data_IF_638420737478
#
_entry.id   IF_638420737478
#
_cell.length_a   1.000
_cell.length_b   1.000
_cell.length_c   1.000
_cell.angle_alpha   90.00
_cell.angle_beta   90.00
_cell.angle_gamma   90.00
#
_symmetry.space_group_name_H-M   'P 1'
#
loop_
_entity.id
_entity.type
_entity.pdbx_description
1 polymer ?
#
# COMPACT_ATOMS: atom_id res chain seq x y z
N UNK A 1 12.83 0.11 6.53
CA UNK A 1 12.31 -0.89 5.19
C UNK A 1 12.23 -0.28 4.14
N UNK A 2 13.17 -0.30 2.89
CA UNK A 2 13.25 0.54 1.78
C UNK A 2 12.70 0.91 1.26
N UNK A 3 13.17 2.37 0.60
CA UNK A 3 12.60 3.58 -0.10
C UNK A 3 13.14 3.18 -1.03
N UNK A 4 12.67 3.38 -2.23
CA UNK A 4 12.24 3.22 -3.65
C UNK A 4 11.91 4.50 -4.76
N UNK A 5 12.92 5.15 -5.39
CA UNK A 5 12.49 5.44 -6.53
C UNK A 5 13.23 5.58 -7.79
N UNK A 6 13.05 5.54 -9.23
CA UNK A 6 13.92 4.85 -9.98
C UNK A 6 15.05 5.60 -10.19
N UNK A 7 16.27 4.74 -10.82
CA UNK A 7 17.23 4.34 -11.77
C UNK A 7 17.90 5.75 -12.65
N UNK A 8 19.57 5.80 -12.29
CA UNK A 8 20.56 6.04 -13.43
C UNK A 8 21.72 5.81 -12.32
N UNK A 9 22.37 4.94 -12.70
CA UNK A 9 23.97 4.55 -12.60
C UNK A 9 23.98 3.33 -11.64
N UNK A 10 24.29 2.30 -12.71
CA UNK A 10 25.13 1.23 -12.44
C UNK A 10 25.89 0.69 -11.15
N UNK A 11 25.64 1.45 -10.13
CA UNK A 11 26.23 1.71 -8.54
C UNK A 11 25.02 0.45 -7.97
N UNK A 12 25.44 -0.37 -7.19
CA UNK A 12 24.27 -0.43 -6.14
C UNK A 12 24.30 0.44 -5.07
N UNK A 13 22.86 0.38 -5.16
CA UNK A 13 22.60 1.43 -3.84
C UNK A 13 23.48 0.82 -2.28
N UNK A 14 24.04 1.63 -2.21
CA UNK A 14 24.53 1.21 -0.62
C UNK A 14 23.74 1.96 0.22
N UNK A 15 23.47 1.31 1.52
CA UNK A 15 22.40 1.84 2.47
C UNK A 15 23.28 3.26 3.12
N UNK A 16 23.20 4.15 3.22
CA UNK A 16 23.44 5.42 3.80
C UNK A 16 23.75 5.18 4.84
N UNK A 17 22.31 5.02 5.88
CA UNK A 17 22.44 4.99 7.62
C UNK A 17 21.52 4.04 7.63
N UNK A 18 21.29 3.37 9.14
CA UNK A 18 20.25 2.71 9.38
C UNK A 18 19.90 3.21 10.90
N UNK A 19 18.90 3.72 10.67
CA UNK A 19 17.80 4.55 12.08
C UNK A 19 17.19 3.42 12.80
N UNK A 20 17.86 3.90 14.34
CA UNK A 20 17.41 2.76 15.41
C UNK A 20 15.82 2.35 15.19
N UNK A 21 15.03 3.27 15.08
CA UNK A 21 13.43 3.58 15.04
C UNK A 21 13.04 4.27 13.88
N UNK A 22 11.68 3.83 13.99
CA UNK A 22 10.98 3.78 12.56
C UNK A 22 10.07 4.76 12.63
N UNK A 23 10.25 6.25 13.53
CA UNK A 23 9.67 7.36 13.91
C UNK A 23 9.96 8.49 13.45
N UNK A 24 8.60 9.34 13.21
CA UNK A 24 9.09 10.53 12.87
C UNK A 24 9.99 11.50 12.99
N UNK A 25 9.98 11.06 14.57
CA UNK A 25 11.41 12.24 15.37
C UNK A 25 12.35 11.69 14.60
N UNK A 26 12.83 10.69 14.63
CA UNK A 26 13.87 9.82 14.87
C UNK A 26 14.38 10.15 13.21
N UNK A 27 13.34 10.36 12.23
CA UNK A 27 14.19 10.81 10.79
C UNK A 27 14.23 12.12 10.28
N UNK A 28 13.30 13.23 11.27
CA UNK A 28 13.37 14.58 11.18
C UNK A 28 14.62 14.84 11.62
N UNK A 29 15.14 14.94 12.70
CA UNK A 29 16.53 14.37 13.73
C UNK A 29 17.29 13.98 12.60
N UNK A 30 17.78 13.19 11.65
CA UNK A 30 18.73 12.84 11.00
C UNK A 30 18.49 13.53 9.64
N UNK A 31 17.70 14.12 9.40
CA UNK A 31 17.30 15.01 7.95
C UNK A 31 17.79 16.34 8.02
N UNK A 32 17.71 16.77 9.67
CA UNK A 32 18.01 17.91 10.04
C UNK A 32 19.56 18.04 10.08
N UNK A 33 20.12 16.68 10.58
CA UNK A 33 21.40 16.67 10.86
C UNK A 33 22.63 16.90 9.24
N UNK A 34 21.63 16.84 8.46
CA UNK A 34 22.32 16.92 6.83
C UNK A 34 22.31 18.02 6.37
N UNK A 35 23.53 18.49 5.14
CA UNK A 35 23.17 19.77 4.45
C UNK A 35 22.92 19.18 3.09
N UNK A 36 22.21 19.77 1.98
CA UNK A 36 22.08 19.70 0.92
C UNK A 36 21.30 18.35 0.45
N UNK A 37 20.32 18.17 1.33
CA UNK A 37 18.92 17.31 0.77
C UNK A 37 18.42 18.10 -0.04
N UNK A 38 18.08 18.32 -1.43
CA UNK A 38 16.88 18.25 -2.68
C UNK A 38 16.36 17.39 -2.93
N UNK A 39 15.94 16.29 -2.08
CA UNK A 39 15.16 15.07 -2.98
C UNK A 39 14.82 14.59 -2.39
N UNK A 40 13.30 13.59 -1.35
CA UNK A 40 13.34 12.90 -0.70
C UNK A 40 12.39 11.96 -0.89
N UNK A 41 12.52 11.17 -1.28
CA UNK A 41 12.47 9.65 -2.19
C UNK A 41 11.21 9.27 -0.48
N UNK A 42 10.28 8.94 -0.33
CA UNK A 42 9.44 8.50 0.73
C UNK A 42 8.31 7.34 0.65
N UNK A 43 7.96 6.66 1.61
CA UNK A 43 6.92 6.10 1.69
C UNK A 43 5.43 6.40 2.06
N UNK A 44 4.68 6.19 1.46
CA UNK A 44 3.07 6.62 1.51
C UNK A 44 2.81 7.50 3.37
N UNK A 45 3.33 7.17 4.09
CA UNK A 45 2.80 7.41 5.05
C UNK A 45 3.25 8.84 5.50
N UNK A 46 1.91 9.83 6.77
CA UNK A 46 2.30 10.61 6.93
C UNK A 46 3.15 11.49 8.11
N UNK A 47 3.19 10.22 8.54
CA UNK A 47 4.73 10.29 9.73
C UNK A 47 5.75 11.38 9.10
N UNK A 48 6.53 10.23 7.89
CA UNK A 48 7.51 10.30 6.98
C UNK A 48 7.41 11.79 6.30
N UNK A 49 5.82 12.06 6.08
CA UNK A 49 5.36 13.71 4.96
C UNK A 49 5.85 14.37 5.80
N UNK A 50 5.05 14.55 7.10
CA UNK A 50 5.77 15.60 8.10
C UNK A 50 7.16 15.56 8.40
N UNK A 51 7.69 14.75 8.61
CA UNK A 51 8.96 14.87 9.43
C UNK A 51 10.32 15.18 7.99
N UNK A 52 9.97 14.76 6.99
CA UNK A 52 9.84 15.66 5.94
C UNK A 52 10.29 17.24 5.43
N UNK A 53 9.17 17.51 5.89
CA UNK A 53 8.61 19.01 5.24
C UNK A 53 9.36 19.70 6.96
N UNK A 54 9.18 19.11 8.06
CA UNK A 54 10.09 19.88 9.34
C UNK A 54 11.37 19.60 9.43
N UNK A 55 12.03 18.99 8.72
CA UNK A 55 13.59 18.88 8.58
C UNK A 55 14.13 19.45 7.67
N UNK A 56 13.37 19.09 6.07
CA UNK A 56 14.18 19.56 5.16
C UNK A 56 12.86 19.84 4.17
N UNK A 57 12.55 21.52 4.39
CA UNK A 57 11.42 22.10 3.96
C UNK A 57 11.53 22.19 2.47
N UNK A 58 12.62 23.20 1.99
CA UNK A 58 12.93 22.99 0.46
C UNK A 58 13.37 22.00 -0.22
N UNK A 59 12.95 20.99 0.60
CA UNK A 59 13.20 19.55 -0.79
C UNK A 59 12.13 18.82 -0.87
N UNK A 60 12.04 18.65 -2.18
CA UNK A 60 11.10 18.05 -3.31
C UNK A 60 11.02 16.73 -2.85
N UNK A 61 9.80 16.31 -2.06
CA UNK A 61 9.46 14.81 -1.66
C UNK A 61 8.58 14.56 -2.71
N UNK A 62 8.68 13.07 -3.08
CA UNK A 62 8.24 12.18 -4.13
C UNK A 62 7.90 10.83 -3.63
N UNK A 63 6.44 10.68 -3.59
CA UNK A 63 5.79 9.40 -3.19
C UNK A 63 6.29 8.54 -3.73
N UNK A 64 6.93 7.80 -3.27
CA UNK A 64 7.79 6.15 -3.76
C UNK A 64 6.62 5.63 -4.14
N UNK A 65 6.69 4.39 -5.71
CA UNK A 65 5.65 3.95 -5.89
C UNK A 65 5.76 1.85 -5.34
N UNK A 66 7.01 1.25 -5.57
CA UNK A 66 7.03 0.39 -4.78
C UNK A 66 6.21 -0.15 -3.71
N UNK A 67 5.91 0.65 -2.37
CA UNK A 67 4.77 0.13 -1.91
C UNK A 67 3.68 -0.57 -2.31
N UNK A 68 3.33 0.34 -3.74
CA UNK A 68 1.89 -0.20 -4.29
C UNK A 68 2.61 -1.32 -5.00
N UNK A 69 3.32 -1.26 -6.06
CA UNK A 69 3.66 -2.22 -6.81
C UNK A 69 4.09 -4.23 -6.09
N UNK A 70 4.84 -3.70 -4.40
CA UNK A 70 5.06 -4.83 -3.99
C UNK A 70 3.79 -5.52 -3.28
N UNK A 71 2.92 -4.60 -2.93
CA UNK A 71 1.50 -5.23 -2.39
C UNK A 71 0.26 -5.42 -3.61
N UNK A 72 0.52 -5.04 -4.25
CA UNK A 72 -0.19 -5.38 -5.89
C UNK A 72 0.57 -7.18 -6.16
N UNK A 73 1.72 -7.22 -6.12
CA UNK A 73 2.62 -8.39 -6.68
C UNK A 73 2.14 -9.66 -5.26
N UNK A 74 1.95 -9.35 -3.94
CA UNK A 74 1.74 -10.16 -3.15
C UNK A 74 0.60 -10.51 -2.92
N UNK A 75 -0.25 -9.48 -3.45
CA UNK A 75 -2.07 -9.96 -3.01
C UNK A 75 -2.66 -10.51 -4.10
N UNK A 76 -1.64 -10.20 -5.48
CA UNK A 76 -2.16 -11.58 -6.61
C UNK A 76 -1.86 -12.78 -6.07
N UNK A 77 -0.47 -12.90 -6.21
CA UNK A 77 0.28 -14.32 -5.76
C UNK A 77 -0.65 -14.89 -4.54
N UNK A 78 -1.04 -14.34 -3.50
CA UNK A 78 -1.99 -14.81 -2.70
C UNK A 78 -3.56 -15.15 -3.11
N UNK A 79 -4.26 -14.32 -3.76
CA UNK A 79 -5.32 -14.54 -4.53
C UNK A 79 -5.41 -15.94 -5.57
N UNK A 80 -3.80 -15.82 -6.15
CA UNK A 80 -3.86 -16.98 -7.29
C UNK A 80 -3.48 -18.90 -6.82
N UNK A 81 -2.59 -18.45 -5.27
CA UNK A 81 -2.24 -19.56 -4.45
C UNK A 81 -3.54 -20.53 -3.66
N UNK A 82 -5.02 -19.25 -3.38
CA UNK A 82 -5.38 -19.76 -2.66
C UNK A 82 -6.44 -20.19 -3.78
N UNK A 83 -6.96 -19.71 -4.96
CA UNK A 83 -7.64 -20.28 -6.17
C UNK A 83 -7.28 -20.85 -6.73
N UNK A 84 -5.71 -21.67 -7.10
CA UNK A 84 -5.51 -22.60 -7.95
C UNK A 84 -6.20 -23.48 -8.18
N UNK A 85 -6.96 -24.78 -7.43
CA UNK A 85 -7.52 -25.58 -7.63
C UNK A 85 -8.92 -24.94 -8.40
N UNK A 86 -9.52 -24.02 -8.85
CA UNK A 86 -10.07 -23.12 -9.63
C UNK A 86 -9.73 -22.73 -10.72
N UNK A 87 -8.68 -23.24 -11.47
CA UNK A 87 -7.58 -22.23 -12.56
C UNK A 87 -7.53 -24.05 -13.43
N UNK A 88 -7.21 -24.95 -12.41
CA UNK A 88 -7.43 -26.24 -13.23
C UNK A 88 -8.57 -25.83 -14.41
N UNK A 89 -7.99 -26.52 -15.91
CA UNK A 89 -9.08 -26.68 -16.87
C UNK A 89 -10.32 -27.88 -16.49
N UNK A 90 -11.71 -27.58 -17.10
CA UNK A 90 -12.70 -27.90 -16.26
C UNK A 90 -12.51 -29.85 -17.39
N UNK A 91 -12.97 -30.58 -16.10
CA UNK A 91 -12.80 -31.96 -17.22
C UNK A 91 -13.96 -32.45 -18.13
N UNK A 92 -14.96 -31.34 -17.76
CA UNK A 92 -15.76 -31.14 -18.88
C UNK A 92 -16.65 -29.95 -19.20
N UNK A 93 -16.52 -29.73 -20.61
CA UNK A 93 -17.58 -28.42 -21.05
C UNK A 93 -18.77 -28.63 -20.32
N UNK A 94 -18.23 -26.97 -19.19
CA UNK A 94 -18.53 -26.34 -18.24
C UNK A 94 -20.29 -25.51 -19.25
N UNK A 95 -20.92 -25.71 -18.85
CA UNK A 95 -22.29 -24.68 -19.02
C UNK A 95 -22.26 -23.20 -19.57
N UNK A 96 -22.49 -22.70 -20.51
CA UNK A 96 -22.01 -20.94 -20.37
C UNK A 96 -22.32 -20.72 -19.35
N UNK A 97 -21.59 -19.67 -18.50
CA UNK A 97 -22.14 -19.02 -17.09
C UNK A 97 -23.50 -18.50 -17.34
N UNK A 98 -24.80 -19.23 -16.58
CA UNK A 98 -25.66 -17.45 -16.79
C UNK A 98 -25.67 -16.68 -16.43
N UNK A 99 -25.09 -15.21 -17.00
CA UNK A 99 -25.19 -14.15 -16.94
C UNK A 99 -26.20 -13.44 -15.62
N UNK A 100 -25.91 -13.68 -14.46
CA UNK A 100 -26.38 -13.89 -13.46
C UNK A 100 -25.70 -12.76 -12.20
N UNK A 101 -26.44 -11.77 -11.46
CA UNK A 101 -25.65 -10.95 -10.37
C UNK A 101 -24.93 -11.43 -9.80
N UNK A 102 -23.51 -11.99 -9.70
CA UNK A 102 -22.56 -12.53 -8.44
C UNK A 102 -22.64 -11.73 -7.66
N UNK A 103 -23.21 -12.20 -6.60
CA UNK A 103 -23.03 -10.94 -5.61
C UNK A 103 -22.16 -10.56 -4.78
N UNK A 104 -21.71 -9.58 -4.69
CA UNK A 104 -20.03 -8.71 -4.42
C UNK A 104 -20.07 -9.32 -3.34
N UNK A 105 -18.76 -9.94 -2.89
CA UNK A 105 -18.00 -9.93 -2.05
C UNK A 105 -17.73 -9.02 -1.01
N UNK A 106 -18.29 -9.73 0.26
CA UNK A 106 -17.78 -8.97 1.43
C UNK A 106 -16.71 -8.30 1.44
N UNK A 107 -15.52 -8.19 0.71
CA UNK A 107 -14.10 -7.65 0.99
C UNK A 107 -14.43 -6.46 -0.14
N UNK A 108 -14.60 -6.74 -1.37
CA UNK A 108 -14.93 -5.69 -2.43
C UNK A 108 -16.03 -4.84 -1.93
N UNK A 109 -17.23 -4.92 -1.34
CA UNK A 109 -18.32 -3.81 -0.25
C UNK A 109 -17.66 -3.38 0.24
N UNK A 110 -16.52 -3.54 1.26
CA UNK A 110 -16.02 -2.83 2.10
C UNK A 110 -14.89 -1.85 1.51
N UNK A 111 -14.07 -2.44 0.42
CA UNK A 111 -12.83 -1.44 0.06
C UNK A 111 -13.84 -0.58 -0.73
N UNK A 112 -15.16 -0.42 -1.50
CA UNK A 112 -15.43 0.48 -2.32
C UNK A 112 -16.20 1.36 -1.12
N UNK A 113 -16.64 0.94 -0.19
CA UNK A 113 -17.10 2.25 1.07
C UNK A 113 -15.94 2.42 1.31
N UNK A 114 -14.83 1.88 1.72
CA UNK A 114 -13.57 2.67 2.46
C UNK A 114 -13.14 3.64 1.67
N UNK A 115 -13.11 3.61 -0.08
CA UNK A 115 -12.88 4.38 -1.16
C UNK A 115 -13.58 5.84 -1.17
N UNK A 116 -15.10 5.40 -1.13
CA UNK A 116 -16.04 6.22 -0.67
C UNK A 116 -15.86 7.30 0.05
N UNK A 117 -15.61 6.62 1.07
CA UNK A 117 -14.78 7.29 2.68
C UNK A 117 -14.00 8.26 2.56
N UNK A 118 -12.73 7.72 2.07
CA UNK A 118 -11.61 8.35 1.69
C UNK A 118 -12.01 10.04 0.67
N UNK A 119 -12.78 9.56 -0.61
CA UNK A 119 -12.97 10.56 -1.48
C UNK A 119 -14.09 11.75 -0.86
N UNK A 120 -14.86 11.47 0.01
CA UNK A 120 -15.92 12.68 0.73
C UNK A 120 -15.32 13.45 1.65
N UNK A 121 -13.70 12.51 2.31
CA UNK A 121 -13.39 13.42 3.14
C UNK A 121 -12.08 14.54 1.99
N UNK A 122 -11.20 14.19 1.04
CA UNK A 122 -11.08 14.92 0.39
C UNK A 122 -11.65 15.82 -0.71
N UNK A 123 -13.23 15.79 -0.83
CA UNK A 123 -14.16 16.72 -1.32
C UNK A 123 -14.09 17.69 -0.86
N UNK A 124 -13.92 17.15 0.47
CA UNK A 124 -14.75 18.79 2.01
C UNK A 124 -13.35 19.62 2.02
N UNK A 125 -12.21 19.25 1.77
CA UNK A 125 -10.56 19.84 1.54
C UNK A 125 -10.14 19.57 3.16
N UNK A 126 -10.46 18.87 3.61
CA UNK A 126 -9.86 18.14 5.16
C UNK A 126 -8.67 17.32 4.45
N UNK A 127 -7.39 18.14 4.26
CA UNK A 127 -6.45 17.60 3.57
C UNK A 127 -5.72 16.20 4.46
N UNK A 128 -4.95 15.86 3.62
CA UNK A 128 -4.56 14.28 4.46
C UNK A 128 -3.66 13.89 5.77
N UNK A 129 -4.00 14.97 6.42
CA UNK A 129 -3.81 14.52 7.47
C UNK A 129 -4.84 14.40 8.85
N UNK A 130 -6.21 14.15 8.38
CA UNK A 130 -7.48 14.08 8.83
C UNK A 130 -7.57 12.49 8.37
N UNK A 131 -7.08 12.03 7.26
CA UNK A 131 -7.02 10.84 6.81
C UNK A 131 -5.87 9.65 7.64
N UNK A 132 -5.92 9.98 8.94
CA UNK A 132 -4.73 8.84 9.24
C UNK A 132 -5.74 7.31 9.08
N UNK A 133 -4.80 6.87 8.80
CA UNK A 133 -5.55 5.25 8.78
C UNK A 133 -5.50 4.48 9.92
N UNK A 134 -6.89 4.09 10.03
CA UNK A 134 -7.45 3.90 11.34
C UNK A 134 -5.90 2.66 12.51
N UNK A 135 -6.16 2.64 13.18
CA UNK A 135 -4.90 1.55 13.63
C UNK A 135 -4.75 0.54 12.99
N UNK A 136 -3.22 -0.35 12.83
CA UNK A 136 -3.35 -1.22 12.67
C UNK A 136 -4.32 -2.69 12.67
N UNK A 137 -5.09 -2.94 13.95
CA UNK A 137 -5.90 -3.29 14.71
C UNK A 137 -7.13 -3.17 13.95
N UNK A 138 -7.79 -1.94 13.04
CA UNK A 138 -8.97 -1.72 12.80
C UNK A 138 -9.01 -2.48 10.87
N UNK A 139 -7.57 -2.62 10.95
CA UNK A 139 -7.50 -3.92 9.75
C UNK A 139 -7.20 -5.25 10.10
N UNK A 140 -8.62 -5.70 10.85
CA UNK A 140 -9.02 -6.93 10.60
C UNK A 140 -9.26 -7.46 9.27
N UNK A 141 -8.36 -7.82 8.69
CA UNK A 141 -8.47 -8.86 7.70
C UNK A 141 -9.29 -9.78 8.17
N UNK A 142 -10.19 -9.86 7.36
CA UNK A 142 -10.74 -11.36 8.16
C UNK A 142 -9.87 -12.31 7.29
N UNK A 143 -8.91 -12.91 8.23
CA UNK A 143 -8.43 -14.42 7.90
C UNK A 143 -8.92 -15.14 8.56
N UNK A 144 -10.05 -15.58 8.44
CA UNK A 144 -11.02 -16.32 7.92
C UNK A 144 -10.42 -16.80 6.75
N UNK A 145 -9.92 -17.89 6.42
CA UNK A 145 -9.51 -18.66 5.51
C UNK A 145 -10.56 -18.41 4.26
N UNK A 146 -10.53 -18.04 3.24
CA UNK A 146 -11.36 -18.19 2.06
C UNK A 146 -11.54 -19.69 1.95
N UNK A 147 -12.92 -19.90 3.11
CA UNK A 147 -12.81 -21.44 2.41
C UNK A 147 -13.36 -21.46 0.90
N UNK A 148 -12.40 -22.42 0.24
CA UNK A 148 -13.03 -22.90 -0.95
C UNK A 148 -14.62 -23.10 -1.29
N UNK A 149 -14.89 -21.73 -1.92
CA UNK A 149 -16.73 -21.73 -2.38
C UNK A 149 -16.86 -23.73 -2.46
N UNK A 150 -17.56 -24.17 -1.93
CA UNK A 150 -17.33 -25.87 -2.34
C UNK A 150 -18.06 -26.05 -3.39
N UNK A 151 -18.36 -24.59 -4.53
CA UNK A 151 -18.80 -24.88 -5.83
C UNK A 151 -17.43 -24.52 -6.61
N UNK A 152 -16.49 -25.79 -6.55
CA UNK A 152 -15.58 -25.95 -7.53
C UNK A 152 -16.43 -27.25 -7.95
#
# INVERSE_FOLDING_TARGET
MCTEVRWWTARPLHPVDLLEHQEADTLARWLAAREGIEVICRDRAGAYASAASAAAPDAIQIADRWPVWKNLCDTVEKAIGAHRGCLDPPNEPRPAPVEGTRPEGIQTAQTRRRHAEVHALYDTGDGMASTASPPKSAWTVDRTPLRPSRNC
#
